data_IF_024157856724
#
_entry.id   IF_024157856724
#
_cell.length_a   1.000
_cell.length_b   1.000
_cell.length_c   1.000
_cell.angle_alpha   90.00
_cell.angle_beta   90.00
_cell.angle_gamma   90.00
#
_symmetry.space_group_name_H-M   'P 1'
#
loop_
_entity.id
_entity.type
_entity.pdbx_description
1 polymer ?
#
# COMPACT_ATOMS: atom_id res chain seq x y z
N UNK A 1 21.97 9.58 -24.71
CA UNK A 1 20.96 10.41 -25.19
C UNK A 1 20.84 11.61 -24.25
N UNK A 2 21.55 12.72 -24.68
CA UNK A 2 21.40 13.74 -23.54
C UNK A 2 19.99 14.08 -23.31
N UNK A 3 20.00 14.26 -22.00
CA UNK A 3 18.84 14.94 -21.25
C UNK A 3 18.50 16.09 -21.49
N UNK A 4 19.61 17.19 -21.72
CA UNK A 4 18.93 18.30 -21.71
C UNK A 4 19.34 19.00 -22.92
N UNK A 5 18.29 19.83 -23.94
CA UNK A 5 18.67 20.65 -24.91
C UNK A 5 19.33 22.14 -24.67
N UNK A 6 20.81 22.23 -23.66
CA UNK A 6 21.18 23.19 -23.55
C UNK A 6 22.64 23.66 -23.53
N UNK A 7 22.68 24.61 -24.18
CA UNK A 7 24.50 24.74 -24.78
C UNK A 7 25.41 25.85 -23.88
N UNK A 8 24.38 26.47 -22.97
CA UNK A 8 24.92 27.26 -22.22
C UNK A 8 24.08 27.70 -20.70
N UNK A 9 24.42 27.79 -19.44
CA UNK A 9 23.43 28.19 -18.44
C UNK A 9 23.18 30.19 -18.23
N UNK A 10 23.76 30.80 -19.15
CA UNK A 10 23.00 32.17 -19.53
C UNK A 10 21.97 32.25 -19.48
N UNK A 11 20.86 31.21 -20.17
CA UNK A 11 19.64 31.39 -20.21
C UNK A 11 18.77 31.86 -18.97
N UNK A 12 17.33 32.28 -19.43
CA UNK A 12 16.21 32.65 -18.00
C UNK A 12 15.77 31.32 -17.81
N UNK A 13 15.79 30.71 -16.17
CA UNK A 13 15.30 29.26 -16.07
C UNK A 13 14.06 29.36 -16.68
N UNK A 14 13.36 30.41 -16.35
CA UNK A 14 11.95 30.46 -16.94
C UNK A 14 11.52 29.70 -18.65
N UNK A 15 12.48 29.79 -19.30
CA UNK A 15 12.74 29.42 -21.04
C UNK A 15 12.92 27.77 -20.63
N UNK A 16 13.45 27.52 -19.99
CA UNK A 16 13.81 25.82 -19.51
C UNK A 16 12.76 25.28 -19.43
N UNK A 17 12.21 24.42 -20.17
CA UNK A 17 10.80 23.51 -20.11
C UNK A 17 11.80 22.38 -18.64
N UNK A 18 10.35 21.72 -18.67
CA UNK A 18 10.32 20.50 -17.74
C UNK A 18 12.02 19.57 -17.82
N UNK A 19 13.06 19.37 -16.74
CA UNK A 19 13.95 19.28 -16.94
C UNK A 19 14.04 18.13 -15.91
N UNK A 20 13.98 16.60 -16.60
CA UNK A 20 13.90 15.52 -16.01
C UNK A 20 13.28 14.38 -16.89
N UNK A 21 13.81 12.78 -16.79
CA UNK A 21 13.48 12.08 -17.87
C UNK A 21 11.87 11.61 -17.80
N UNK A 22 11.49 11.13 -18.63
CA UNK A 22 10.08 10.85 -18.85
C UNK A 22 9.05 12.16 -18.56
N UNK A 23 9.45 13.45 -19.11
CA UNK A 23 8.60 14.32 -19.11
C UNK A 23 7.40 14.01 -20.18
N UNK A 24 6.06 14.26 -19.85
CA UNK A 24 5.01 13.96 -20.42
C UNK A 24 4.12 12.70 -20.41
N UNK A 25 4.94 11.76 -19.22
CA UNK A 25 4.03 10.14 -19.24
C UNK A 25 3.63 10.40 -17.86
N UNK A 26 3.77 11.65 -17.21
CA UNK A 26 3.42 11.53 -15.89
C UNK A 26 1.75 11.03 -15.56
N UNK A 27 1.39 11.47 -16.43
CA UNK A 27 -0.07 10.80 -16.14
C UNK A 27 -0.57 9.12 -16.67
N UNK A 28 0.44 8.92 -17.63
CA UNK A 28 0.39 7.18 -17.54
C UNK A 28 0.75 6.66 -16.29
N UNK A 29 1.89 7.17 -15.61
CA UNK A 29 2.72 6.59 -14.59
C UNK A 29 1.60 6.45 -13.43
N UNK A 30 0.49 8.06 -13.52
CA UNK A 30 -0.13 7.87 -12.03
C UNK A 30 -1.35 6.81 -12.60
N UNK A 31 -1.92 6.57 -13.61
CA UNK A 31 -2.74 5.92 -13.87
C UNK A 31 -2.50 4.43 -13.47
N UNK A 32 -1.72 4.03 -13.78
CA UNK A 32 -0.40 2.31 -13.59
C UNK A 32 -0.54 2.67 -11.98
N UNK A 33 -0.15 3.36 -11.63
CA UNK A 33 -0.20 3.15 -10.01
C UNK A 33 -1.22 3.10 -9.39
N UNK A 34 -2.21 4.17 -10.13
CA UNK A 34 -3.66 4.28 -9.20
C UNK A 34 -4.56 2.83 -9.54
N UNK A 35 -4.57 2.43 -10.47
CA UNK A 35 -5.51 0.96 -10.74
C UNK A 35 -4.53 -0.24 -9.75
N UNK A 36 -2.92 -0.15 -9.75
CA UNK A 36 -1.90 -0.94 -8.83
C UNK A 36 -2.78 -0.78 -7.85
N UNK A 37 -2.82 0.15 -7.20
CA UNK A 37 -3.04 0.34 -5.41
C UNK A 37 -4.51 0.35 -5.32
N UNK A 38 -5.68 0.01 -5.99
CA UNK A 38 -7.28 -0.02 -5.83
C UNK A 38 -7.13 -1.36 -6.30
N UNK A 39 -6.33 -1.78 -6.91
CA UNK A 39 -6.16 -3.59 -6.94
C UNK A 39 -5.72 -4.01 -5.24
N UNK A 40 -4.44 -3.96 -5.28
CA UNK A 40 -3.94 -3.90 -4.10
C UNK A 40 -5.17 -3.78 -3.11
N UNK A 41 -5.51 -2.63 -2.66
CA UNK A 41 -6.50 -2.89 -1.73
C UNK A 41 -7.91 -4.13 -1.83
N UNK A 42 -8.64 -3.80 -2.98
CA UNK A 42 -9.16 -5.15 -2.99
C UNK A 42 -9.13 -6.59 -2.67
N UNK A 43 -7.34 -6.77 -3.06
CA UNK A 43 -7.03 -7.78 -2.89
C UNK A 43 -6.79 -8.30 -1.24
N UNK A 44 -6.15 -6.81 -0.48
CA UNK A 44 -6.01 -7.02 0.59
C UNK A 44 -7.02 -6.95 1.59
N UNK A 45 -7.89 -6.47 1.31
CA UNK A 45 -9.34 -6.52 2.03
C UNK A 45 -9.79 -8.41 2.10
N UNK A 46 -10.03 -8.49 0.40
CA UNK A 46 -10.20 -10.26 0.52
C UNK A 46 -9.16 -11.25 1.40
N UNK A 47 -8.02 -10.74 1.68
CA UNK A 47 -7.41 -11.45 2.47
C UNK A 47 -7.71 -11.75 3.71
N UNK A 48 -7.47 -10.40 4.42
CA UNK A 48 -8.02 -10.18 5.43
C UNK A 48 -9.31 -10.76 6.33
N UNK A 49 -10.24 -10.41 5.23
CA UNK A 49 -11.75 -11.27 5.13
C UNK A 49 -11.75 -12.77 6.01
N UNK A 50 -10.85 -13.33 5.08
CA UNK A 50 -10.29 -15.02 5.17
C UNK A 50 -9.79 -15.14 6.59
N UNK A 51 -8.62 -14.39 7.14
CA UNK A 51 -8.26 -14.38 8.48
C UNK A 51 -9.24 -14.19 9.36
N UNK A 52 -9.79 -13.26 9.39
CA UNK A 52 -11.24 -12.86 10.45
C UNK A 52 -12.12 -13.84 10.41
N UNK A 53 -12.41 -14.55 9.66
CA UNK A 53 -13.92 -15.77 9.66
C UNK A 53 -13.50 -16.49 10.27
N UNK A 54 -11.64 -16.89 10.27
CA UNK A 54 -10.93 -18.02 10.43
C UNK A 54 -10.47 -18.09 11.81
N UNK A 55 -10.43 -16.84 12.52
CA UNK A 55 -10.03 -16.48 13.80
C UNK A 55 -11.85 -15.81 14.65
N UNK A 56 -12.39 -15.60 14.23
CA UNK A 56 -13.85 -15.64 14.34
C UNK A 56 -14.78 -17.22 14.68
N UNK A 57 -13.97 -17.85 13.94
CA UNK A 57 -14.09 -19.83 13.70
C UNK A 57 -13.65 -20.72 15.13
N UNK A 58 -12.33 -19.41 15.62
CA UNK A 58 -11.63 -20.51 15.97
C UNK A 58 -11.41 -19.20 17.83
N UNK A 59 -12.11 -18.55 17.92
CA UNK A 59 -12.54 -17.58 19.08
C UNK A 59 -13.66 -16.40 19.50
N UNK A 60 -14.09 -16.69 18.58
CA UNK A 60 -16.03 -16.13 18.65
C UNK A 60 -16.72 -16.97 19.48
N UNK A 61 -16.42 -18.07 20.14
CA UNK A 61 -17.27 -18.94 20.77
C UNK A 61 -17.21 -18.57 22.33
N UNK A 62 -18.56 -18.37 23.06
CA UNK A 62 -17.72 -17.96 24.66
C UNK A 62 -17.67 -18.66 25.42
N UNK A 63 -17.34 -19.88 24.75
CA UNK A 63 -16.63 -21.08 25.38
C UNK A 63 -15.36 -21.11 25.06
N UNK A 64 -14.52 -20.78 23.99
CA UNK A 64 -13.36 -21.14 23.83
C UNK A 64 -12.91 -19.89 24.41
N UNK A 65 -13.44 -18.28 24.65
CA UNK A 65 -12.77 -16.81 25.49
C UNK A 65 -12.58 -17.09 26.73
N UNK A 66 -13.59 -18.54 27.16
CA UNK A 66 -13.48 -18.58 28.52
C UNK A 66 -12.64 -19.61 29.03
N UNK A 67 -11.95 -20.26 28.18
CA UNK A 67 -11.39 -21.64 28.46
C UNK A 67 -10.00 -21.15 28.31
N UNK A 68 -10.17 -20.11 27.32
CA UNK A 68 -8.07 -19.04 27.25
C UNK A 68 -8.33 -17.96 28.69
N UNK A 69 -9.61 -17.04 28.93
CA UNK A 69 -9.17 -16.84 30.05
C UNK A 69 -8.73 -17.37 31.55
N UNK A 70 -9.29 -18.41 31.54
CA UNK A 70 -8.98 -19.64 32.56
C UNK A 70 -7.78 -20.32 32.18
N UNK A 71 -6.95 -20.33 31.42
CA UNK A 71 -5.95 -20.92 31.42
C UNK A 71 -4.99 -19.98 31.66
N UNK A 72 -5.06 -18.76 31.14
CA UNK A 72 -4.08 -17.60 31.75
C UNK A 72 -4.19 -16.94 33.44
N UNK A 73 -5.13 -17.50 33.62
CA UNK A 73 -5.95 -17.09 34.99
C UNK A 73 -4.38 -17.81 36.13
N UNK A 74 -3.82 -16.94 36.89
CA UNK A 74 -2.81 -17.19 37.78
C UNK A 74 -3.01 -18.53 38.68
N UNK A 75 -4.60 -18.84 38.81
CA UNK A 75 -4.97 -19.63 39.93
C UNK A 75 -4.33 -21.04 39.49
N UNK A 76 -3.77 -21.62 38.33
CA UNK A 76 -4.37 -22.87 37.77
C UNK A 76 -2.65 -23.47 37.29
N UNK A 77 -1.73 -23.96 38.19
CA UNK A 77 -0.24 -23.78 37.63
C UNK A 77 -0.03 -25.01 36.75
#
# INVERSE_FOLDING_TARGET
MSTGNFENWAGTITDIGPLYPFVGTEMIWYIAGLVFWIWWHIVQTKRERKTYEEEIKRFGGTESLRKIIDKESPENP
#
